data_IF_491165180298
#
_entry.id   IF_491165180298
#
_cell.length_a   1.000
_cell.length_b   1.000
_cell.length_c   1.000
_cell.angle_alpha   90.00
_cell.angle_beta   90.00
_cell.angle_gamma   90.00
#
_symmetry.space_group_name_H-M   'P 1'
#
loop_
_entity.id
_entity.type
_entity.pdbx_description
1 polymer ?
#
# COMPACT_ATOMS: atom_id res chain seq x y z
N UNK A 1 -0.15 -8.30 39.45
CA UNK A 1 -0.25 -8.21 37.68
C UNK A 1 -0.71 -10.01 37.63
N UNK A 2 -1.93 -10.35 37.49
CA UNK A 2 -1.75 -12.03 37.45
C UNK A 2 -1.36 -12.30 36.26
N UNK A 3 -0.55 -13.73 36.29
CA UNK A 3 0.04 -13.99 34.89
C UNK A 3 -1.50 -14.80 33.91
N UNK A 4 -2.16 -14.37 33.24
CA UNK A 4 -3.45 -15.27 32.74
C UNK A 4 -2.66 -16.40 32.06
N UNK A 5 -2.11 -17.03 32.27
CA UNK A 5 -1.90 -18.63 31.82
C UNK A 5 -2.86 -19.48 31.38
N UNK A 6 -3.50 -19.04 29.93
CA UNK A 6 -4.63 -19.73 29.62
C UNK A 6 -4.19 -21.25 29.08
N UNK A 7 -4.61 -21.94 29.67
CA UNK A 7 -4.33 -23.57 29.68
C UNK A 7 -4.29 -24.19 27.91
N UNK A 8 -3.90 -24.77 27.56
CA UNK A 8 -4.20 -25.12 26.19
C UNK A 8 -4.50 -24.32 25.14
N UNK A 9 -4.27 -22.92 25.23
CA UNK A 9 -4.52 -21.66 24.49
C UNK A 9 -3.14 -21.19 24.10
N UNK A 10 -2.42 -21.38 22.95
CA UNK A 10 -1.17 -20.49 22.24
C UNK A 10 -1.84 -19.41 21.05
N UNK A 11 -0.54 -18.50 21.38
CA UNK A 11 -1.38 -17.77 20.74
C UNK A 11 -0.04 -17.40 19.71
N UNK A 12 0.48 -17.30 18.50
CA UNK A 12 1.27 -17.14 17.48
C UNK A 12 1.17 -15.57 16.98
N UNK A 13 2.08 -14.81 16.37
CA UNK A 13 2.62 -13.80 15.56
C UNK A 13 3.56 -14.16 14.83
N UNK A 14 2.74 -13.34 13.23
CA UNK A 14 3.74 -13.73 12.42
C UNK A 14 4.92 -12.71 12.40
N UNK A 15 6.05 -13.55 11.39
CA UNK A 15 7.00 -12.34 11.91
C UNK A 15 7.62 -11.19 11.58
N UNK A 16 6.14 -10.35 10.08
CA UNK A 16 6.33 -9.25 9.95
C UNK A 16 4.77 -9.01 10.91
N UNK A 17 4.34 -9.37 11.73
CA UNK A 17 3.73 -8.62 12.66
C UNK A 17 1.83 -8.38 12.41
N UNK A 18 1.42 -9.06 11.17
CA UNK A 18 0.32 -8.39 10.39
C UNK A 18 -0.70 -9.25 10.39
N UNK A 19 0.01 -10.56 11.19
CA UNK A 19 -1.44 -11.84 11.14
C UNK A 19 -1.19 -12.61 12.86
N UNK A 20 -1.89 -12.51 13.34
CA UNK A 20 -1.95 -13.72 15.05
C UNK A 20 -2.51 -14.81 14.57
N UNK A 21 -2.35 -15.84 14.96
CA UNK A 21 -2.81 -16.97 15.05
C UNK A 21 -3.58 -18.03 16.37
N UNK A 22 -4.27 -18.43 16.68
CA UNK A 22 -4.60 -18.97 17.77
C UNK A 22 -5.16 -20.33 17.63
N UNK A 23 -4.28 -21.10 18.28
CA UNK A 23 -4.17 -22.96 18.65
C UNK A 23 -4.99 -23.08 19.62
N UNK A 24 -5.67 -23.89 20.01
CA UNK A 24 -6.54 -24.28 21.09
C UNK A 24 -6.50 -26.23 21.23
N UNK A 25 -6.08 -26.16 22.51
CA UNK A 25 -6.17 -27.81 22.92
C UNK A 25 -7.55 -28.40 23.10
N UNK A 26 -8.28 -29.69 23.00
CA UNK A 26 -9.30 -29.83 23.23
C UNK A 26 -9.37 -29.89 24.95
N UNK A 27 -10.11 -29.17 25.41
CA UNK A 27 -10.63 -29.13 27.11
C UNK A 27 -10.57 -30.23 27.65
N UNK A 28 -10.52 -30.02 29.04
CA UNK A 28 -10.59 -30.97 29.53
C UNK A 28 -11.98 -31.43 30.08
N UNK A 29 -12.28 -32.43 30.80
CA UNK A 29 -14.13 -33.04 30.87
C UNK A 29 -14.76 -31.56 31.91
N UNK A 30 -15.70 -31.10 31.37
CA UNK A 30 -15.84 -30.02 32.14
C UNK A 30 -15.34 -28.56 31.98
N UNK A 31 -14.30 -28.35 31.24
CA UNK A 31 -14.25 -26.87 31.15
C UNK A 31 -14.55 -26.88 29.53
N UNK A 32 -14.34 -25.58 29.25
CA UNK A 32 -14.69 -24.80 28.02
C UNK A 32 -14.04 -23.94 27.20
N UNK A 33 -13.81 -23.07 26.30
CA UNK A 33 -13.51 -21.70 26.26
C UNK A 33 -14.49 -20.59 25.62
N UNK A 34 -13.93 -19.65 26.45
CA UNK A 34 -15.13 -18.22 26.61
C UNK A 34 -14.45 -17.34 25.66
N UNK A 35 -15.52 -16.77 24.70
CA UNK A 35 -15.13 -15.81 24.08
C UNK A 35 -14.28 -14.70 24.59
N UNK A 36 -14.39 -14.22 26.04
CA UNK A 36 -14.10 -12.92 26.78
C UNK A 36 -12.85 -13.35 27.02
N UNK A 37 -12.34 -14.66 27.38
CA UNK A 37 -11.92 -14.96 28.08
C UNK A 37 -10.45 -15.65 27.40
N UNK A 38 -10.78 -15.66 26.02
CA UNK A 38 -10.02 -15.94 24.62
C UNK A 38 -9.47 -14.55 24.28
N UNK A 39 -10.82 -13.53 24.17
CA UNK A 39 -9.69 -12.24 23.84
C UNK A 39 -9.28 -11.69 25.04
N UNK A 40 -9.39 -11.45 26.19
CA UNK A 40 -8.71 -10.97 27.13
C UNK A 40 -7.17 -11.62 27.32
N UNK A 41 -6.90 -13.19 27.40
CA UNK A 41 -5.84 -13.48 27.20
C UNK A 41 -5.24 -13.43 25.49
N UNK A 42 -5.69 -13.01 24.40
CA UNK A 42 -4.93 -12.58 23.40
C UNK A 42 -4.20 -11.08 23.62
N UNK A 43 -5.06 -10.55 23.70
CA UNK A 43 -4.46 -8.95 24.34
C UNK A 43 -3.25 -9.11 25.52
N UNK A 44 -3.21 -9.85 26.24
CA UNK A 44 -1.92 -10.32 26.92
C UNK A 44 -0.85 -10.40 26.40
N UNK A 45 -0.84 -11.43 25.10
CA UNK A 45 -0.41 -11.64 24.15
C UNK A 45 -0.06 -10.63 23.59
N UNK A 46 -0.38 -9.44 23.99
CA UNK A 46 0.41 -7.88 22.72
C UNK A 46 -0.47 -8.27 21.22
N UNK A 47 -1.52 -9.06 21.10
CA UNK A 47 -2.74 -8.84 19.76
C UNK A 47 -3.56 -7.87 20.48
N UNK A 48 -3.53 -6.52 20.10
CA UNK A 48 -4.19 -5.82 20.59
C UNK A 48 -5.00 -5.18 19.62
N UNK A 49 -4.95 -5.11 18.16
CA UNK A 49 -5.58 -4.48 16.87
C UNK A 49 -5.99 -5.72 15.93
N UNK A 50 -7.40 -5.60 15.55
CA UNK A 50 -7.53 -6.37 14.28
C UNK A 50 -8.02 -7.68 14.73
N UNK A 51 -8.26 -7.82 16.40
CA UNK A 51 -9.21 -9.07 16.57
C UNK A 51 -10.21 -9.23 16.04
N UNK A 52 -10.46 -11.02 15.45
CA UNK A 52 -11.75 -10.55 14.80
C UNK A 52 -12.34 -11.98 15.28
N UNK A 53 -13.34 -11.32 16.37
CA UNK A 53 -14.02 -12.09 17.58
C UNK A 53 -14.88 -13.27 16.95
N UNK A 54 -15.41 -12.89 15.56
CA UNK A 54 -16.28 -13.85 15.15
C UNK A 54 -15.51 -15.06 14.43
N UNK A 55 -14.37 -15.35 14.03
CA UNK A 55 -13.09 -15.84 13.77
C UNK A 55 -13.17 -17.11 14.98
N UNK A 56 -12.89 -16.46 16.56
CA UNK A 56 -12.90 -16.84 17.14
C UNK A 56 -13.90 -17.51 17.78
N UNK A 57 -14.74 -16.92 17.75
CA UNK A 57 -16.47 -17.46 17.92
C UNK A 57 -16.57 -18.91 17.23
N UNK A 58 -16.30 -18.93 15.87
CA UNK A 58 -16.51 -19.88 15.32
C UNK A 58 -15.80 -21.11 15.75
N UNK A 59 -14.52 -20.99 16.01
CA UNK A 59 -13.54 -22.17 16.45
C UNK A 59 -13.58 -22.69 18.11
N UNK A 60 -14.75 -21.94 18.56
CA UNK A 60 -15.02 -22.32 19.54
C UNK A 60 -16.57 -23.40 19.45
N UNK A 61 -17.62 -22.90 18.93
CA UNK A 61 -18.30 -23.37 18.41
C UNK A 61 -18.46 -24.96 17.47
N UNK A 62 -17.20 -24.57 16.34
CA UNK A 62 -17.01 -25.51 15.93
C UNK A 62 -15.90 -26.69 16.53
N UNK A 63 -15.64 -26.32 18.01
CA UNK A 63 -14.69 -27.41 18.25
C UNK A 63 -13.21 -27.31 17.56
N UNK A 64 -12.90 -26.12 16.76
CA UNK A 64 -11.21 -26.30 16.06
C UNK A 64 -10.33 -26.19 17.08
N UNK A 65 -9.78 -27.71 17.06
CA UNK A 65 -8.82 -28.25 18.32
C UNK A 65 -7.47 -28.42 17.41
N UNK A 66 -6.16 -27.69 17.82
CA UNK A 66 -4.75 -28.94 17.45
C UNK A 66 -4.56 -27.65 15.90
N UNK A 67 -5.63 -26.82 15.75
CA UNK A 67 -5.14 -25.95 14.14
C UNK A 67 -4.78 -24.77 14.87
N UNK A 68 -3.94 -23.90 13.79
CA UNK A 68 -4.11 -22.37 13.57
C UNK A 68 -4.83 -21.73 13.39
N UNK A 69 -5.59 -21.15 13.59
CA UNK A 69 -6.64 -19.81 13.10
C UNK A 69 -5.74 -18.74 13.38
N UNK A 70 -6.38 -18.23 11.69
CA UNK A 70 -6.34 -16.25 11.99
C UNK A 70 -7.28 -15.89 12.99
N UNK A 71 -6.63 -15.21 14.09
CA UNK A 71 -7.95 -14.49 14.75
C UNK A 71 -7.41 -13.03 14.53
N UNK A 72 -6.51 -12.26 14.01
CA UNK A 72 -6.24 -11.19 13.63
C UNK A 72 -5.26 -10.64 12.63
N UNK A 73 -5.63 -9.60 12.12
CA UNK A 73 -5.21 -9.07 10.97
C UNK A 73 -5.07 -7.47 11.47
N UNK A 74 -3.14 -7.27 10.89
CA UNK A 74 -3.13 -5.92 10.83
C UNK A 74 -3.83 -5.23 9.28
N UNK A 75 -3.52 -3.74 9.74
CA UNK A 75 -3.32 -2.77 8.18
C UNK A 75 -2.51 -2.41 7.42
N UNK A 76 -2.65 -2.91 6.04
CA UNK A 76 -0.77 -2.44 5.76
C UNK A 76 -1.22 -1.20 5.25
N UNK A 77 -0.10 -0.56 5.28
CA UNK A 77 0.55 0.56 4.84
C UNK A 77 -0.20 1.09 3.42
N UNK A 78 -0.99 2.08 3.25
CA UNK A 78 -0.71 2.44 1.47
C UNK A 78 0.08 3.62 1.54
N UNK A 79 1.09 3.22 0.77
CA UNK A 79 2.39 4.39 0.08
C UNK A 79 1.80 5.19 -1.38
N UNK A 80 2.01 6.12 -0.90
CA UNK A 80 2.01 7.19 -2.01
C UNK A 80 2.37 7.17 -3.09
N UNK A 81 2.21 7.80 -4.09
CA UNK A 81 2.70 7.38 -5.45
C UNK A 81 3.46 8.97 -5.36
N UNK A 82 4.32 8.89 -6.18
CA UNK A 82 5.16 10.36 -6.46
C UNK A 82 4.07 11.22 -7.61
N UNK A 83 4.36 12.67 -7.10
CA UNK A 83 4.33 13.49 -8.06
C UNK A 83 4.67 13.80 -9.84
N UNK A 84 3.94 13.35 -10.49
CA UNK A 84 3.84 13.56 -11.79
C UNK A 84 3.51 14.30 -13.20
N UNK A 85 4.54 14.51 -14.19
CA UNK A 85 3.94 15.77 -15.13
C UNK A 85 3.55 14.25 -16.56
N UNK A 86 2.50 14.70 -16.62
CA UNK A 86 1.77 14.32 -18.10
C UNK A 86 2.14 15.24 -19.28
N UNK A 87 2.94 14.59 -20.42
CA UNK A 87 3.19 15.81 -21.58
C UNK A 87 2.32 15.68 -22.40
N UNK A 88 1.90 16.53 -23.40
CA UNK A 88 1.15 17.07 -24.29
C UNK A 88 1.74 16.99 -25.66
N UNK A 89 3.21 16.40 -25.50
CA UNK A 89 3.60 16.65 -26.54
C UNK A 89 4.24 15.59 -26.35
N UNK A 90 5.16 15.07 -28.29
CA UNK A 90 5.73 13.94 -27.97
C UNK A 90 7.24 14.13 -27.34
N UNK A 91 8.17 14.02 -26.33
CA UNK A 91 9.58 14.22 -25.88
C UNK A 91 10.36 13.54 -26.66
N UNK A 92 9.96 12.64 -27.15
CA UNK A 92 10.85 11.29 -27.90
C UNK A 92 10.95 11.69 -29.63
N UNK A 93 11.52 12.87 -30.06
CA UNK A 93 11.67 13.16 -31.14
C UNK A 93 12.83 12.51 -31.85
N UNK A 94 12.59 11.48 -32.52
CA UNK A 94 13.77 10.28 -33.27
C UNK A 94 14.43 11.66 -34.28
N UNK A 95 15.51 11.82 -33.75
CA UNK A 95 16.21 12.66 -34.71
C UNK A 95 17.07 11.69 -36.00
N UNK A 96 16.66 10.49 -36.14
CA UNK A 96 16.96 9.28 -37.02
C UNK A 96 16.71 10.17 -38.23
N UNK A 97 17.61 10.17 -39.25
CA UNK A 97 17.37 10.65 -40.64
C UNK A 97 16.24 9.06 -41.36
N UNK A 98 15.46 8.68 -41.95
CA UNK A 98 14.64 8.05 -42.54
C UNK A 98 15.49 7.70 -43.94
N UNK A 99 15.61 6.78 -43.93
CA UNK A 99 17.13 6.29 -45.27
C UNK A 99 16.06 5.60 -46.19
N UNK A 100 15.77 6.22 -47.40
CA UNK A 100 15.12 5.56 -48.45
C UNK A 100 15.60 4.34 -49.24
N UNK A 101 14.69 3.62 -49.90
CA UNK A 101 14.45 2.70 -50.78
C UNK A 101 16.17 2.19 -51.67
N UNK A 102 16.29 4.10 -51.85
CA UNK A 102 17.39 3.86 -52.82
C UNK A 102 19.24 3.89 -52.03
N UNK A 103 18.83 3.85 -50.59
CA UNK A 103 20.24 4.10 -49.53
C UNK A 103 20.40 5.90 -49.39
N UNK A 104 19.65 6.67 -49.66
CA UNK A 104 19.47 7.72 -49.56
C UNK A 104 18.94 8.61 -48.14
N UNK A 105 19.61 9.42 -47.59
CA UNK A 105 19.67 9.87 -45.79
C UNK A 105 18.56 11.05 -46.65
N UNK A 106 16.90 10.79 -45.70
CA UNK A 106 15.78 12.03 -46.02
C UNK A 106 16.25 12.88 -44.92
N UNK A 107 16.74 14.00 -45.18
CA UNK A 107 17.44 14.82 -44.05
C UNK A 107 16.13 15.63 -43.46
N UNK A 108 14.82 16.00 -44.38
CA UNK A 108 14.03 17.04 -44.30
C UNK A 108 13.04 16.09 -43.81
N UNK A 109 12.97 14.55 -43.58
CA UNK A 109 12.24 13.71 -42.50
C UNK A 109 12.83 13.75 -40.89
N UNK A 110 13.60 14.42 -40.58
CA UNK A 110 13.95 14.81 -39.03
C UNK A 110 13.29 15.75 -38.59
N UNK A 111 12.06 15.16 -37.81
CA UNK A 111 11.21 16.16 -37.01
C UNK A 111 12.10 16.62 -35.77
N UNK A 112 13.05 17.84 -35.78
CA UNK A 112 13.74 17.86 -34.61
C UNK A 112 13.07 18.16 -33.55
N UNK A 113 11.77 19.05 -33.88
CA UNK A 113 11.00 19.60 -32.90
C UNK A 113 9.72 19.44 -33.30
N UNK A 114 8.58 19.13 -32.13
CA UNK A 114 7.03 19.38 -32.38
C UNK A 114 6.59 20.41 -31.87
N UNK A 115 6.23 21.43 -33.05
CA UNK A 115 5.35 22.52 -32.63
C UNK A 115 4.37 22.68 -32.19
N UNK A 116 3.97 23.60 -30.85
CA UNK A 116 3.25 23.83 -30.32
C UNK A 116 2.38 24.83 -30.75
N UNK A 117 0.86 25.45 -30.49
CA UNK A 117 0.47 27.03 -30.72
C UNK A 117 0.67 27.50 -29.40
N UNK A 118 0.24 28.26 -29.70
CA UNK A 118 -0.06 29.52 -28.64
C UNK A 118 -1.55 29.12 -27.84
N UNK A 119 -1.57 28.89 -26.64
CA UNK A 119 -2.54 28.36 -25.18
C UNK A 119 -2.74 26.91 -25.45
N UNK A 120 -1.81 26.35 -26.10
CA UNK A 120 -1.90 25.31 -26.04
C UNK A 120 -1.58 24.12 -24.69
N UNK A 121 -1.94 23.57 -24.29
CA UNK A 121 -1.30 23.12 -23.39
C UNK A 121 -0.36 22.05 -23.69
N UNK A 122 0.79 21.97 -22.33
CA UNK A 122 1.80 21.41 -22.99
C UNK A 122 2.24 20.09 -21.81
N UNK A 123 1.78 20.56 -20.71
CA UNK A 123 2.07 19.45 -19.82
C UNK A 123 0.90 19.58 -18.66
N UNK A 124 0.67 18.85 -17.92
CA UNK A 124 -0.30 18.87 -16.61
C UNK A 124 0.10 17.81 -15.48
N UNK A 125 0.54 18.28 -14.22
CA UNK A 125 1.31 18.34 -13.32
C UNK A 125 0.08 17.61 -12.35
N UNK A 126 0.52 16.02 -12.08
CA UNK A 126 -0.55 15.68 -10.76
C UNK A 126 0.28 15.34 -9.67
N UNK A 127 -0.41 16.05 -9.11
CA UNK A 127 0.36 15.78 -6.76
C UNK A 127 0.90 14.80 -6.41
N UNK A 128 1.50 14.33 -5.60
CA UNK A 128 2.08 13.04 -4.84
C UNK A 128 0.44 12.81 -4.08
N UNK A 129 0.10 11.16 -4.29
CA UNK A 129 -1.01 11.14 -3.74
C UNK A 129 -0.80 11.40 -1.94
N UNK A 130 -1.71 10.80 -1.46
CA UNK A 130 -1.97 11.03 0.65
C UNK A 130 -1.37 9.58 0.50
N UNK A 131 -0.48 9.03 1.39
CA UNK A 131 0.37 8.16 2.21
C UNK A 131 -0.67 7.95 3.35
N UNK A 132 -0.99 6.87 3.71
CA UNK A 132 -1.80 6.19 4.73
C UNK A 132 -1.03 5.39 5.62
N UNK A 133 -0.84 5.56 6.69
CA UNK A 133 0.09 4.81 7.66
C UNK A 133 -0.46 3.57 8.06
N UNK A 134 -0.39 2.55 8.11
CA UNK A 134 -0.87 1.35 8.34
C UNK A 134 -1.09 1.11 9.65
N UNK A 135 -1.04 -0.33 10.38
CA UNK A 135 -1.04 -0.63 11.85
C UNK A 135 -0.85 -2.71 12.03
N UNK A 136 0.08 -2.66 12.61
CA UNK A 136 0.11 -3.78 12.90
C UNK A 136 -0.74 -4.65 14.04
N UNK A 137 -0.55 -5.66 13.83
CA UNK A 137 -1.35 -6.82 15.42
C UNK A 137 -1.16 -6.34 16.78
N UNK A 138 -0.48 -5.37 17.04
CA UNK A 138 0.34 -5.59 18.38
C UNK A 138 -0.18 -3.65 18.12
N UNK A 139 -0.73 -2.90 17.04
CA UNK A 139 -1.33 -1.94 17.45
C UNK A 139 0.13 -0.78 17.40
N UNK A 140 1.24 -1.18 16.52
CA UNK A 140 2.32 -0.14 16.46
C UNK A 140 2.15 0.45 14.74
N UNK A 141 2.40 1.32 14.99
CA UNK A 141 2.03 2.21 13.56
C UNK A 141 3.09 1.51 12.52
N UNK A 142 2.64 1.50 10.93
CA UNK A 142 3.93 0.72 10.08
C UNK A 142 3.61 2.39 9.05
N UNK A 143 4.71 2.89 9.32
CA UNK A 143 5.09 4.34 8.35
C UNK A 143 4.91 4.16 6.81
N UNK A 144 3.70 4.82 6.06
CA UNK A 144 3.80 4.43 4.91
C UNK A 144 4.56 5.54 3.86
N UNK A 145 5.21 5.21 3.03
CA UNK A 145 5.88 5.69 2.37
C UNK A 145 5.31 7.10 1.53
N UNK A 146 6.16 8.89 1.89
CA UNK A 146 5.22 9.37 1.53
C UNK A 146 5.78 9.95 0.17
N UNK A 147 4.99 10.78 -1.09
CA UNK A 147 4.90 10.90 -2.57
C UNK A 147 5.77 12.24 -2.63
N UNK A 148 6.80 12.18 -3.09
CA UNK A 148 7.80 13.21 -3.37
C UNK A 148 6.94 14.25 -4.60
N UNK A 149 6.90 15.53 -4.63
CA UNK A 149 6.32 16.52 -5.25
C UNK A 149 7.76 16.53 -6.35
N UNK A 150 6.99 16.81 -7.55
CA UNK A 150 7.98 17.19 -8.39
C UNK A 150 8.43 18.95 -8.89
N UNK A 151 9.35 19.64 -8.79
CA UNK A 151 9.67 20.88 -9.21
C UNK A 151 9.03 21.52 -10.53
N UNK A 152 8.36 22.64 -10.55
CA UNK A 152 7.82 23.54 -11.26
C UNK A 152 8.18 23.16 -12.72
N UNK A 153 7.99 22.89 -13.81
CA UNK A 153 8.69 23.07 -15.11
C UNK A 153 9.33 24.60 -15.36
N UNK A 154 10.74 24.47 -15.49
CA UNK A 154 11.12 25.66 -16.10
C UNK A 154 11.54 25.81 -17.08
N UNK A 155 11.35 27.16 -18.09
CA UNK A 155 11.63 27.61 -19.39
C UNK A 155 10.88 29.03 -20.13
N UNK A 156 11.80 28.71 -20.89
CA UNK A 156 11.05 30.02 -21.60
C UNK A 156 10.05 29.63 -22.70
N UNK A 157 8.99 30.55 -23.08
CA UNK A 157 7.82 30.20 -23.93
C UNK A 157 6.80 29.77 -23.34
N UNK A 158 6.53 29.31 -21.95
CA UNK A 158 5.51 28.92 -21.62
C UNK A 158 5.10 29.43 -20.03
N UNK A 159 3.88 29.59 -19.78
CA UNK A 159 3.34 30.06 -18.61
C UNK A 159 2.51 28.62 -17.85
N UNK A 160 2.07 28.69 -16.52
CA UNK A 160 1.91 27.82 -15.83
C UNK A 160 0.63 28.58 -15.10
N UNK A 161 -0.20 27.81 -15.16
CA UNK A 161 -1.58 28.44 -14.23
C UNK A 161 -1.57 28.79 -12.90
N UNK A 162 -2.37 29.57 -12.67
CA UNK A 162 -2.50 30.19 -11.25
C UNK A 162 -2.43 28.65 -10.09
N UNK A 163 -2.90 27.90 -10.57
CA UNK A 163 -2.86 26.80 -9.26
C UNK A 163 -1.86 25.95 -9.71
N UNK A 164 -1.09 25.83 -10.46
CA UNK A 164 0.47 25.35 -10.37
C UNK A 164 0.44 24.14 -11.32
N UNK A 165 -0.99 23.67 -11.63
CA UNK A 165 -1.45 22.37 -12.76
C UNK A 165 -1.07 22.12 -13.75
N UNK A 166 -1.32 23.06 -14.89
CA UNK A 166 -1.19 23.21 -15.87
C UNK A 166 0.19 24.04 -16.69
N UNK A 167 0.81 23.67 -17.88
CA UNK A 167 1.35 24.68 -18.64
C UNK A 167 1.68 24.76 -19.74
#
# INVERSE_FOLDING_TARGET
MEDISMRGAVVRISQDSMEAYLTLQPPEAGEGYTLSELVRYIRTQRVTNGIDEAAIQEMIDGGVYMRDVCIAKGQPPVNAENGRYELHFNPDVDGKPKVKEDGSIDYWSIRTVEMVKEGQTIATYYPPTEAVNGMNVSGKPILAVRGKPLQPLRGKGFHCTEDGSTY
#
